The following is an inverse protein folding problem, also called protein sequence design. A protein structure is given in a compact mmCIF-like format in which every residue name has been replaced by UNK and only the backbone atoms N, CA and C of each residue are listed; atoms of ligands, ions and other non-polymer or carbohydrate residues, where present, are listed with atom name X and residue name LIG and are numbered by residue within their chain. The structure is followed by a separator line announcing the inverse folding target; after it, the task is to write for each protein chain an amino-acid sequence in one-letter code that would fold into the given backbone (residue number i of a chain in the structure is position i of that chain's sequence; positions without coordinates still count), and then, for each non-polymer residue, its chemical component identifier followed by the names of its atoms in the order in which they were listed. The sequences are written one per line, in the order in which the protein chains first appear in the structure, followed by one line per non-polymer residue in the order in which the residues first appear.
data_IF_815444141746
#
_entry.id   IF_815444141746
#
_cell.length_a   1.000
_cell.length_b   1.000
_cell.length_c   1.000
_cell.angle_alpha   90.00
_cell.angle_beta   90.00
_cell.angle_gamma   90.00
#
_symmetry.space_group_name_H-M   'P 1'
#
loop_
_entity.id
_entity.type
_entity.pdbx_description
1 polymer ?
#
# COMPACT_ATOMS: atom_id res chain seq x y z
N UNK A 1 -5.62 -7.70 -26.31
CA UNK A 1 -6.34 -7.29 -27.76
C UNK A 1 -7.56 -6.33 -27.18
N UNK A 2 -7.16 -4.87 -27.18
CA UNK A 2 -7.52 -4.16 -28.46
C UNK A 2 -6.65 -3.14 -28.63
N UNK A 3 -5.64 -2.72 -30.04
CA UNK A 3 -4.66 -2.06 -30.35
C UNK A 3 -4.98 -0.65 -29.88
N UNK A 4 -3.92 0.05 -29.60
CA UNK A 4 -3.58 1.18 -29.02
C UNK A 4 -1.45 1.57 -29.48
N UNK A 5 -1.66 1.84 -31.09
CA UNK A 5 -0.88 2.07 -31.97
C UNK A 5 -0.77 3.83 -31.67
N UNK A 6 0.15 4.15 -30.68
CA UNK A 6 0.36 5.40 -31.09
C UNK A 6 1.56 5.11 -30.29
N UNK A 7 3.57 5.86 -31.06
CA UNK A 7 4.70 5.88 -30.74
C UNK A 7 5.11 6.87 -29.67
N UNK A 8 4.36 6.48 -28.03
CA UNK A 8 4.33 7.25 -27.07
C UNK A 8 5.06 6.68 -25.63
N UNK A 9 5.21 5.39 -25.70
CA UNK A 9 5.86 4.65 -25.04
C UNK A 9 7.06 4.05 -25.12
N UNK A 10 8.57 4.97 -24.89
CA UNK A 10 9.83 4.06 -24.77
C UNK A 10 10.08 3.11 -24.45
N UNK A 11 10.28 1.93 -25.09
CA UNK A 11 10.62 0.63 -24.85
C UNK A 11 12.36 0.20 -24.60
N UNK A 12 12.22 -0.63 -23.94
CA UNK A 12 13.57 -1.35 -23.90
C UNK A 12 14.10 -1.53 -25.50
N UNK A 13 13.54 -1.80 -26.42
CA UNK A 13 14.36 -1.72 -27.66
C UNK A 13 14.50 -0.19 -28.34
N UNK A 14 13.92 0.84 -28.37
CA UNK A 14 14.29 1.71 -28.64
C UNK A 14 15.62 2.33 -28.08
N UNK A 15 15.81 2.20 -26.23
CA UNK A 15 17.19 2.63 -26.02
C UNK A 15 18.41 1.93 -26.32
N UNK A 16 18.18 0.87 -26.67
CA UNK A 16 19.06 -0.31 -27.31
C UNK A 16 19.44 0.35 -28.46
N UNK A 17 18.44 0.19 -29.48
CA UNK A 17 18.50 0.78 -30.54
C UNK A 17 19.01 2.39 -30.71
N UNK A 18 19.30 3.27 -29.83
CA UNK A 18 19.52 4.36 -30.18
C UNK A 18 21.07 4.29 -29.31
N UNK A 19 21.18 3.51 -28.59
CA UNK A 19 22.27 3.40 -27.96
C UNK A 19 23.49 2.57 -28.91
N UNK A 20 23.34 1.72 -29.70
CA UNK A 20 23.95 1.55 -30.99
C UNK A 20 24.40 2.59 -32.02
N UNK A 21 22.87 3.16 -32.05
CA UNK A 21 23.07 4.40 -33.15
C UNK A 21 24.03 5.29 -32.26
N UNK A 22 24.04 5.50 -31.49
CA UNK A 22 25.18 6.62 -31.20
C UNK A 22 26.33 5.88 -30.35
N UNK A 23 26.93 4.50 -30.18
CA UNK A 23 28.41 4.03 -29.80
C UNK A 23 28.63 2.70 -30.77
N UNK A 24 28.38 2.52 -31.94
CA UNK A 24 28.20 1.71 -33.11
C UNK A 24 29.60 0.80 -32.76
N UNK A 25 30.61 1.10 -32.13
CA UNK A 25 31.78 0.47 -31.71
C UNK A 25 31.61 -0.51 -30.25
N UNK A 26 30.59 -0.47 -29.50
CA UNK A 26 30.20 -0.89 -28.05
C UNK A 26 29.32 -2.26 -28.18
N UNK A 27 29.51 -3.05 -27.09
CA UNK A 27 28.90 -4.09 -27.49
C UNK A 27 27.92 -3.89 -26.45
N UNK A 28 26.73 -3.92 -27.15
CA UNK A 28 25.48 -3.73 -26.73
C UNK A 28 24.80 -4.82 -25.02
N UNK A 29 25.85 -6.42 -25.55
CA UNK A 29 25.34 -7.01 -24.33
C UNK A 29 25.96 -6.56 -23.08
N UNK A 30 27.25 -6.22 -23.54
CA UNK A 30 28.12 -5.91 -21.89
C UNK A 30 27.36 -4.55 -21.35
N UNK A 31 27.36 -3.92 -21.98
CA UNK A 31 26.17 -2.39 -21.18
C UNK A 31 24.52 -3.08 -20.63
N UNK A 32 24.01 -4.26 -21.29
CA UNK A 32 22.79 -4.48 -20.90
C UNK A 32 22.26 -5.96 -20.44
N UNK A 33 23.72 -7.11 -20.33
CA UNK A 33 23.09 -7.59 -19.41
C UNK A 33 23.19 -7.66 -18.08
N UNK A 34 22.44 -8.63 -18.02
CA UNK A 34 22.11 -9.47 -16.10
C UNK A 34 23.46 -8.97 -15.52
N UNK A 35 24.59 -9.18 -16.12
CA UNK A 35 25.64 -9.66 -15.04
C UNK A 35 26.55 -8.46 -15.32
N UNK A 36 26.15 -7.33 -15.78
CA UNK A 36 26.64 -6.28 -16.19
C UNK A 36 27.21 -5.20 -15.24
N UNK A 37 28.59 -4.95 -15.34
CA UNK A 37 29.15 -3.57 -14.32
C UNK A 37 28.14 -2.45 -14.21
N UNK A 38 27.16 -2.44 -15.19
CA UNK A 38 26.38 -1.49 -15.42
C UNK A 38 25.16 -1.55 -15.23
N UNK A 39 24.76 -2.69 -14.42
CA UNK A 39 23.55 -3.01 -13.89
C UNK A 39 23.06 -2.76 -12.98
N UNK A 40 24.16 -1.51 -12.09
CA UNK A 40 23.67 -1.44 -10.79
C UNK A 40 23.01 -0.62 -10.18
N UNK A 41 22.80 0.59 -11.31
CA UNK A 41 21.75 2.00 -11.41
C UNK A 41 20.82 1.07 -11.74
N UNK A 42 20.31 0.33 -12.64
CA UNK A 42 19.15 -0.23 -13.02
C UNK A 42 18.36 -0.93 -11.67
N UNK A 43 19.10 -2.00 -11.54
CA UNK A 43 18.77 -2.76 -10.37
C UNK A 43 18.51 -1.99 -8.69
N UNK A 44 19.37 -1.22 -8.53
CA UNK A 44 18.48 -0.18 -7.53
C UNK A 44 17.77 0.52 -7.43
N UNK A 45 17.65 1.39 -9.09
CA UNK A 45 16.42 1.91 -9.41
C UNK A 45 15.23 1.09 -9.47
N UNK A 46 15.20 0.20 -9.53
CA UNK A 46 13.74 -1.19 -9.72
C UNK A 46 13.28 -1.13 -8.43
N UNK A 47 14.69 -1.56 -7.49
CA UNK A 47 14.02 -2.11 -6.23
C UNK A 47 13.70 -0.57 -5.27
N UNK A 48 14.12 0.37 -5.42
CA UNK A 48 13.88 2.04 -4.90
C UNK A 48 12.46 2.18 -5.38
N UNK A 49 12.09 1.88 -6.29
CA UNK A 49 10.20 1.62 -7.11
C UNK A 49 9.63 0.46 -6.34
N UNK A 50 9.92 -0.36 -6.43
CA UNK A 50 9.28 -1.64 -5.70
C UNK A 50 8.96 -1.49 -4.04
N UNK A 51 10.25 -0.61 -3.53
CA UNK A 51 10.01 -0.70 -2.12
C UNK A 51 9.20 0.38 -1.49
N UNK A 52 9.99 1.79 -2.47
CA UNK A 52 8.68 3.14 -1.91
C UNK A 52 7.24 2.64 -2.01
N UNK A 53 7.02 2.13 -2.98
CA UNK A 53 5.24 1.52 -3.64
C UNK A 53 4.95 3.00 -4.20
N UNK A 54 6.15 3.67 -4.95
CA UNK A 54 5.66 4.74 -5.92
C UNK A 54 4.45 4.15 -7.12
N UNK A 55 4.49 3.24 -7.12
CA UNK A 55 3.58 2.25 -8.22
C UNK A 55 4.25 2.20 -9.98
N UNK A 56 3.85 3.15 -10.78
CA UNK A 56 4.22 3.22 -12.02
C UNK A 56 4.61 4.33 -12.58
N UNK A 57 5.95 4.26 -13.22
CA UNK A 57 6.64 5.52 -13.85
C UNK A 57 6.17 6.12 -14.77
N UNK A 58 6.52 6.93 -15.47
CA UNK A 58 7.72 7.98 -14.38
C UNK A 58 6.30 8.74 -13.25
N UNK A 59 7.49 8.74 -12.50
CA UNK A 59 7.18 9.76 -10.82
C UNK A 59 8.20 11.02 -11.01
N UNK A 60 7.64 12.17 -9.97
CA UNK A 60 7.62 13.12 -9.70
C UNK A 60 7.90 13.29 -8.37
N UNK A 61 8.43 13.14 -7.62
CA UNK A 61 9.14 13.55 -6.10
C UNK A 61 9.21 15.23 -6.16
N UNK A 62 8.24 16.11 -4.83
CA UNK A 62 9.04 16.84 -4.04
C UNK A 62 9.58 17.42 -2.50
N UNK A 63 10.79 16.75 -2.57
CA UNK A 63 10.91 17.21 -1.24
C UNK A 63 10.11 15.32 -0.12
N UNK A 64 10.00 14.62 -1.12
CA UNK A 64 9.41 13.24 -0.75
C UNK A 64 7.93 13.18 -1.05
N UNK A 65 7.09 14.21 -0.92
CA UNK A 65 5.89 14.15 -1.84
C UNK A 65 5.84 14.31 -3.14
N UNK A 66 4.88 13.09 -3.43
CA UNK A 66 4.51 12.80 -5.24
C UNK A 66 3.64 13.67 -5.66
N UNK A 67 3.82 14.05 -6.86
CA UNK A 67 3.56 15.47 -7.59
C UNK A 67 2.19 14.74 -7.87
N UNK A 68 2.25 13.37 -8.99
CA UNK A 68 1.30 12.82 -9.32
C UNK A 68 -0.33 12.41 -9.03
N UNK A 69 -0.38 11.99 -7.85
CA UNK A 69 -1.02 12.48 -6.92
C UNK A 69 -1.87 13.09 -5.77
N UNK A 70 -1.66 14.51 -6.52
CA UNK A 70 -2.20 16.00 -6.26
C UNK A 70 -3.30 16.35 -6.69
N UNK A 71 -3.98 15.50 -7.75
CA UNK A 71 -5.17 15.46 -8.47
C UNK A 71 -4.82 16.04 -10.11
N UNK A 72 -5.62 15.06 -11.02
CA UNK A 72 -5.23 15.11 -12.78
C UNK A 72 -4.32 14.82 -13.39
N UNK A 73 -4.32 13.25 -12.85
CA UNK A 73 -3.17 12.49 -13.88
C UNK A 73 -3.67 11.46 -14.56
N UNK A 74 -4.89 10.59 -14.03
CA UNK A 74 -4.96 9.60 -15.10
C UNK A 74 -5.89 9.43 -16.60
N UNK A 75 -6.10 10.82 -16.92
CA UNK A 75 -6.74 10.90 -18.32
C UNK A 75 -5.93 11.60 -19.26
N UNK A 76 -4.86 11.21 -19.91
CA UNK A 76 -4.68 11.97 -20.97
C UNK A 76 -3.02 13.19 -20.81
N UNK A 77 -1.95 12.01 -20.83
CA UNK A 77 -0.70 12.64 -21.11
C UNK A 77 -0.18 14.27 -21.03
N UNK A 78 1.32 14.19 -20.49
CA UNK A 78 1.90 15.09 -20.34
C UNK A 78 1.69 15.78 -19.31
N UNK A 79 2.35 15.70 -17.96
CA UNK A 79 2.45 17.10 -17.35
C UNK A 79 2.82 18.53 -17.75
N UNK A 80 2.13 18.97 -18.57
CA UNK A 80 2.38 20.07 -18.90
C UNK A 80 3.61 21.08 -18.52
N UNK A 81 4.19 21.78 -18.55
CA UNK A 81 5.23 22.88 -17.91
C UNK A 81 4.67 23.55 -17.12
N UNK A 82 3.55 23.81 -17.75
CA UNK A 82 2.77 25.15 -16.72
C UNK A 82 2.40 24.89 -15.49
N UNK A 83 1.57 23.22 -15.84
CA UNK A 83 1.07 22.69 -14.68
C UNK A 83 1.61 21.93 -13.67
N UNK A 84 3.36 21.76 -13.75
CA UNK A 84 4.25 21.38 -13.44
C UNK A 84 4.94 22.17 -12.38
N UNK A 85 5.03 23.72 -12.91
CA UNK A 85 5.20 24.88 -12.33
C UNK A 85 4.43 25.44 -11.49
N UNK A 86 3.13 24.88 -11.52
CA UNK A 86 1.85 25.18 -10.30
C UNK A 86 1.76 24.48 -9.49
N UNK A 87 2.12 23.00 -9.63
CA UNK A 87 2.34 22.41 -8.81
C UNK A 87 3.55 22.21 -7.70
N UNK A 88 4.69 22.47 -8.62
CA UNK A 88 5.87 22.65 -7.78
C UNK A 88 5.64 24.10 -7.02
N UNK A 89 4.86 25.02 -7.21
CA UNK A 89 4.65 26.43 -7.02
C UNK A 89 3.97 26.21 -5.23
N UNK A 90 2.93 25.30 -5.57
CA UNK A 90 2.19 25.44 -4.74
C UNK A 90 2.77 24.51 -3.19
N UNK A 91 3.04 23.00 -3.87
CA UNK A 91 3.97 22.43 -2.99
C UNK A 91 4.88 23.02 -1.94
N UNK A 92 5.65 24.15 -2.64
CA UNK A 92 6.84 24.61 -2.01
C UNK A 92 5.76 25.70 -1.09
N UNK A 93 5.16 26.12 -1.60
CA UNK A 93 3.82 27.53 -0.57
C UNK A 93 3.26 26.60 0.25
N UNK A 94 3.05 25.47 0.51
CA UNK A 94 2.60 24.36 1.59
C UNK A 94 3.59 24.03 2.68
N UNK A 95 4.94 23.67 2.29
CA UNK A 95 6.33 23.17 3.05
C UNK A 95 6.49 24.73 3.67
N UNK A 96 7.00 25.70 2.71
CA UNK A 96 7.37 27.34 3.45
C UNK A 96 7.55 27.17 5.28
N UNK A 97 5.78 27.10 5.26
CA UNK A 97 5.26 27.84 6.71
C UNK A 97 5.96 26.75 7.74
N UNK A 98 5.57 25.41 7.80
CA UNK A 98 6.42 24.49 8.45
C UNK A 98 7.79 24.30 8.77
N UNK A 99 8.34 24.98 7.94
CA UNK A 99 10.35 25.49 8.13
C UNK A 99 10.16 26.71 8.64
N UNK A 100 9.46 27.40 8.25
CA UNK A 100 9.64 29.01 9.31
C UNK A 100 9.22 28.71 10.68
N UNK A 101 8.02 27.95 10.83
CA UNK A 101 8.06 27.54 12.34
C UNK A 101 9.05 26.32 12.83
N UNK A 102 9.13 25.69 12.30
CA UNK A 102 10.45 25.02 12.84
C UNK A 102 11.87 25.41 13.33
N UNK A 103 12.26 26.80 12.68
CA UNK A 103 13.54 27.38 12.56
C UNK A 103 12.95 28.48 13.94
N UNK A 104 11.76 28.80 14.02
CA UNK A 104 11.25 30.21 14.81
C UNK A 104 11.14 29.26 16.77
N UNK A 105 10.82 28.16 16.21
CA UNK A 105 10.91 26.86 17.54
C UNK A 105 12.08 26.31 18.04
N UNK A 106 13.30 26.78 17.30
CA UNK A 106 14.56 26.17 17.45
C UNK A 106 14.84 24.55 17.09
N UNK A 107 13.97 24.15 16.88
CA UNK A 107 13.51 22.79 15.77
C UNK A 107 14.62 22.35 14.80
N UNK A 108 15.06 23.22 13.90
CA UNK A 108 15.83 23.15 12.83
C UNK A 108 17.12 24.43 12.73
N UNK A 109 18.04 23.80 13.22
CA UNK A 109 19.10 25.17 13.78
C UNK A 109 20.05 24.74 12.43
N UNK A 110 21.09 26.29 12.46
CA UNK A 110 22.14 26.64 11.03
C UNK A 110 22.67 24.76 10.58
N UNK A 111 23.18 24.24 11.26
CA UNK A 111 23.90 22.89 11.37
C UNK A 111 23.13 21.93 10.97
N UNK A 112 21.44 22.09 10.74
CA UNK A 112 21.30 21.05 10.26
C UNK A 112 20.77 21.00 9.01
N UNK A 113 20.86 20.06 8.61
CA UNK A 113 20.67 19.36 7.08
C UNK A 113 18.98 19.49 6.64
N UNK A 114 18.18 20.69 6.32
CA UNK A 114 16.69 21.07 5.78
C UNK A 114 16.53 19.72 5.38
N UNK A 115 16.39 18.90 4.30
CA UNK A 115 16.15 18.23 3.55
C UNK A 115 16.30 16.60 4.17
N UNK A 116 17.39 16.42 5.78
CA UNK A 116 17.33 15.11 6.73
C UNK A 116 16.17 15.27 7.22
N UNK A 117 15.87 16.86 7.56
CA UNK A 117 15.02 17.22 8.66
C UNK A 117 13.40 16.97 8.17
N UNK A 118 13.08 17.62 6.54
CA UNK A 118 12.04 17.13 6.03
C UNK A 118 11.77 15.48 6.25
N UNK A 119 12.55 15.00 5.73
CA UNK A 119 12.31 13.32 5.69
C UNK A 119 12.35 12.56 7.06
N UNK A 120 12.95 13.12 7.96
CA UNK A 120 12.56 12.64 9.48
C UNK A 120 11.84 12.89 9.99
N UNK A 121 10.47 13.78 9.47
CA UNK A 121 9.11 13.90 10.35
C UNK A 121 8.51 13.01 10.42
N UNK A 122 7.71 12.93 11.34
CA UNK A 122 6.74 11.95 11.32
C UNK A 122 5.41 11.56 10.73
N UNK A 123 5.14 12.33 10.00
CA UNK A 123 4.40 12.38 8.99
C UNK A 123 4.69 11.92 7.49
N UNK A 124 6.10 11.71 7.22
CA UNK A 124 7.12 11.30 6.62
C UNK A 124 6.79 9.49 6.67
N UNK A 125 6.46 8.73 5.50
CA UNK A 125 6.25 7.51 5.62
C UNK A 125 7.78 7.27 4.68
N UNK A 126 7.96 5.99 5.05
CA UNK A 126 8.91 5.37 4.31
C UNK A 126 8.76 4.64 3.14
N UNK A 127 7.52 4.15 3.53
CA UNK A 127 6.58 3.38 1.78
C UNK A 127 5.53 4.03 1.71
N UNK A 128 4.71 3.80 0.70
CA UNK A 128 3.33 4.50 0.45
C UNK A 128 2.75 3.40 0.00
N UNK A 129 1.87 3.22 0.48
CA UNK A 129 0.87 1.93 0.20
C UNK A 129 -0.89 2.65 -0.16
N UNK A 130 -0.78 2.62 -1.16
CA UNK A 130 -2.19 3.21 -1.92
C UNK A 130 -3.37 2.75 -1.48
N UNK A 131 -3.37 1.37 -0.86
CA UNK A 131 -4.63 0.55 -0.47
C UNK A 131 -5.33 1.05 1.01
N UNK A 132 -4.48 1.73 1.31
CA UNK A 132 -4.40 2.91 2.96
C UNK A 132 -5.10 4.38 2.52
N UNK A 133 -3.84 4.90 1.57
CA UNK A 133 -3.96 6.28 1.13
C UNK A 133 -5.40 6.88 0.68
N UNK A 134 -5.57 5.83 -0.59
CA UNK A 134 -6.40 6.34 -1.34
C UNK A 134 -7.90 5.56 -0.24
N UNK A 135 -8.03 5.09 0.56
CA UNK A 135 -9.13 4.54 1.36
C UNK A 135 -10.06 5.17 0.40
N UNK A 136 -11.23 5.05 -0.01
CA UNK A 136 -12.79 5.72 -0.06
C UNK A 136 -12.83 6.94 1.09
N UNK A 137 -13.73 8.04 0.87
CA UNK A 137 -14.28 9.09 1.54
C UNK A 137 -14.88 8.42 2.24
N UNK A 138 -15.58 8.78 3.47
CA UNK A 138 -16.62 8.58 4.64
C UNK A 138 -17.88 8.04 3.81
N UNK A 139 -18.35 9.01 2.73
CA UNK A 139 -19.63 8.30 1.72
C UNK A 139 -19.04 7.30 0.68
N UNK A 140 -18.33 7.04 0.71
CA UNK A 140 -18.28 5.74 -0.41
C UNK A 140 -17.26 4.82 0.81
N UNK A 141 -16.92 4.87 1.30
CA UNK A 141 -16.46 3.79 2.73
C UNK A 141 -17.76 2.97 2.33
N UNK A 142 -16.93 1.46 2.80
CA UNK A 142 -18.23 0.79 2.75
C UNK A 142 -17.91 0.16 4.30
N UNK A 143 -18.44 0.15 5.06
CA UNK A 143 -18.57 -0.01 6.36
C UNK A 143 -19.67 -1.32 6.53
N UNK A 144 -18.93 -2.25 7.53
CA UNK A 144 -19.60 -3.46 8.12
C UNK A 144 -20.92 -2.72 8.82
N UNK A 145 -21.90 -3.05 8.94
CA UNK A 145 -23.01 -3.12 9.97
C UNK A 145 -23.05 -4.29 11.20
N UNK A 146 -22.52 -3.34 12.58
CA UNK A 146 -22.47 -4.65 13.59
C UNK A 146 -23.70 -3.90 14.78
N UNK A 147 -24.05 -2.92 14.44
CA UNK A 147 -25.59 -2.84 15.18
C UNK A 147 -26.44 -3.74 15.75
N UNK A 148 -26.59 -5.00 15.25
CA UNK A 148 -27.40 -6.04 15.57
C UNK A 148 -26.75 -6.63 16.95
N UNK A 149 -27.84 -6.96 18.20
CA UNK A 149 -27.14 -7.35 18.73
C UNK A 149 -28.28 -8.82 19.00
N UNK A 150 -28.97 -9.44 18.08
CA UNK A 150 -29.10 -10.66 18.52
C UNK A 150 -28.27 -11.76 18.50
N UNK A 151 -28.40 -12.83 19.23
CA UNK A 151 -27.73 -14.11 19.48
C UNK A 151 -28.01 -15.11 17.92
N UNK A 152 -26.79 -15.37 17.58
CA UNK A 152 -26.56 -16.09 16.54
C UNK A 152 -27.45 -17.51 16.61
N UNK A 153 -28.46 -17.85 15.59
CA UNK A 153 -29.31 -18.70 15.92
C UNK A 153 -28.69 -20.21 14.63
N UNK A 154 -28.66 -19.32 13.41
CA UNK A 154 -28.32 -20.02 12.32
C UNK A 154 -26.64 -21.24 12.73
N UNK A 155 -27.33 -22.67 12.36
CA UNK A 155 -26.20 -23.66 12.68
C UNK A 155 -25.56 -24.07 11.76
N UNK A 156 -26.01 -23.94 10.47
CA UNK A 156 -25.71 -24.51 9.00
C UNK A 156 -25.48 -23.15 8.22
N UNK A 157 -24.50 -23.47 7.64
CA UNK A 157 -24.16 -22.72 6.21
C UNK A 157 -24.97 -21.76 5.33
N UNK A 158 -26.19 -22.68 5.21
CA UNK A 158 -27.31 -22.00 4.68
C UNK A 158 -28.30 -21.32 4.98
N UNK A 159 -28.97 -21.10 6.56
CA UNK A 159 -29.04 -20.25 7.41
C UNK A 159 -28.21 -19.01 6.97
N UNK A 160 -26.95 -19.46 7.25
CA UNK A 160 -26.15 -18.40 7.43
C UNK A 160 -26.32 -16.91 6.18
N UNK A 161 -25.97 -18.41 4.84
CA UNK A 161 -26.17 -16.89 3.90
C UNK A 161 -27.49 -16.37 3.90
N UNK A 162 -28.86 -16.93 4.98
CA UNK A 162 -30.09 -16.02 4.75
C UNK A 162 -29.84 -15.11 5.35
N UNK A 163 -29.23 -14.36 6.27
CA UNK A 163 -29.35 -14.00 7.11
C UNK A 163 -29.14 -12.58 6.63
N UNK A 164 -29.73 -11.21 7.54
CA UNK A 164 -29.55 -9.64 6.57
C UNK A 164 -27.98 -9.75 7.42
N UNK A 165 -27.22 -8.58 6.33
CA UNK A 165 -25.98 -8.44 6.55
C UNK A 165 -25.59 -7.74 8.32
N UNK A 166 -26.90 -6.96 8.97
CA UNK A 166 -26.11 -6.79 10.43
C UNK A 166 -26.39 -7.93 11.44
N UNK A 167 -27.46 -9.26 11.00
CA UNK A 167 -27.21 -10.42 12.15
C UNK A 167 -25.91 -11.47 11.79
N UNK A 168 -25.76 -11.46 10.25
CA UNK A 168 -24.82 -12.41 9.52
C UNK A 168 -23.56 -11.87 10.24
N UNK A 169 -23.02 -10.42 10.15
CA UNK A 169 -21.98 -9.62 10.45
C UNK A 169 -21.35 -10.36 12.06
N UNK A 170 -22.88 -9.95 13.06
CA UNK A 170 -23.05 -9.95 14.62
C UNK A 170 -22.74 -11.73 14.96
N UNK A 171 -23.33 -12.85 14.05
CA UNK A 171 -22.82 -14.05 13.72
C UNK A 171 -21.54 -14.12 13.89
N UNK A 172 -21.18 -13.85 12.90
CA UNK A 172 -19.36 -13.98 12.54
C UNK A 172 -18.31 -13.33 13.65
N UNK A 173 -18.97 -12.04 14.52
CA UNK A 173 -17.80 -11.62 15.74
C UNK A 173 -18.14 -12.09 16.72
N UNK A 174 -19.07 -12.99 16.88
CA UNK A 174 -19.70 -14.28 18.38
C UNK A 174 -19.27 -15.53 17.80
N UNK A 175 -18.53 -15.75 17.07
CA UNK A 175 -17.70 -17.09 16.34
C UNK A 175 -16.16 -16.86 16.30
N UNK A 176 -15.45 -15.87 15.98
CA UNK A 176 -14.56 -15.63 15.49
C UNK A 176 -13.23 -16.15 16.45
N UNK A 177 -12.53 -16.07 16.93
CA UNK A 177 -11.56 -16.96 17.80
C UNK A 177 -10.34 -15.71 17.67
N UNK A 178 -10.06 -14.91 18.25
CA UNK A 178 -9.20 -14.04 18.39
C UNK A 178 -8.03 -14.11 18.86
N UNK A 179 -6.92 -14.38 18.13
CA UNK A 179 -5.23 -14.21 19.01
C UNK A 179 -4.81 -13.39 19.69
N UNK A 180 -4.16 -13.19 20.90
CA UNK A 180 -4.14 -11.91 21.33
C UNK A 180 -3.02 -12.40 21.95
N UNK A 181 -1.67 -11.19 22.16
CA UNK A 181 -0.23 -11.66 22.95
C UNK A 181 -0.89 -11.95 24.41
N UNK A 182 -0.30 -13.08 24.78
CA UNK A 182 -0.37 -13.81 26.38
C UNK A 182 -0.27 -12.88 27.67
N UNK A 183 0.15 -11.60 27.54
CA UNK A 183 0.69 -11.21 28.32
C UNK A 183 -0.11 -9.85 28.94
N UNK A 184 -0.71 -9.92 29.83
CA UNK A 184 -1.37 -8.81 30.59
C UNK A 184 -2.83 -8.74 30.00
N UNK A 185 -3.93 -8.51 31.21
CA UNK A 185 -5.34 -8.05 31.02
C UNK A 185 -5.38 -6.53 30.25
N UNK A 186 -5.04 -6.17 29.34
CA UNK A 186 -5.29 -5.28 28.10
C UNK A 186 -6.27 -5.01 27.55
N UNK A 187 -6.80 -3.41 27.38
CA UNK A 187 -8.17 -3.44 26.79
C UNK A 187 -7.23 -3.18 25.22
N UNK A 188 -7.36 -3.94 24.30
CA UNK A 188 -8.24 -4.10 22.99
C UNK A 188 -7.94 -3.13 22.47
N UNK A 189 -7.84 -1.80 22.05
CA UNK A 189 -8.24 -0.89 21.19
C UNK A 189 -8.93 -1.03 19.94
N UNK A 190 -8.40 -2.03 19.54
CA UNK A 190 -8.12 -2.43 18.05
C UNK A 190 -8.28 -3.79 17.66
N UNK A 191 -9.63 -4.11 16.79
CA UNK A 191 -9.49 -5.19 16.36
C UNK A 191 -8.98 -5.70 14.59
N UNK A 192 -8.54 -6.30 14.40
CA UNK A 192 -8.00 -6.83 13.07
C UNK A 192 -8.90 -7.91 12.69
N UNK A 193 -9.74 -8.25 11.32
CA UNK A 193 -9.90 -9.42 11.12
C UNK A 193 -9.17 -9.31 10.02
N UNK A 194 -8.78 -10.88 9.48
CA UNK A 194 -8.29 -11.14 8.23
C UNK A 194 -8.84 -12.14 7.51
N UNK A 195 -9.35 -11.58 6.49
CA UNK A 195 -10.07 -12.37 5.73
C UNK A 195 -9.57 -12.86 4.44
N UNK A 196 -9.01 -13.76 3.96
CA UNK A 196 -8.17 -14.41 3.27
C UNK A 196 -8.54 -15.92 2.89
N UNK A 197 -7.79 -16.88 1.76
CA UNK A 197 -7.57 -17.55 1.18
C UNK A 197 -6.71 -18.18 2.04
N UNK A 198 -6.88 -19.25 3.06
CA UNK A 198 -5.57 -19.31 3.95
C UNK A 198 -4.96 -20.91 3.14
N UNK A 199 -5.66 -21.16 1.99
CA UNK A 199 -5.38 -22.30 1.35
C UNK A 199 -4.09 -21.77 0.24
N UNK A 200 -4.32 -20.51 -0.39
CA UNK A 200 -3.66 -19.88 -0.81
C UNK A 200 -1.94 -19.50 -0.40
N UNK A 201 -0.94 -19.62 -1.28
CA UNK A 201 0.35 -18.84 -0.63
C UNK A 201 0.74 -17.51 0.25
N UNK A 202 -0.29 -16.46 -0.69
CA UNK A 202 -0.57 -15.03 -0.46
C UNK A 202 -1.49 -14.76 0.91
N UNK A 203 -2.77 -15.98 0.81
CA UNK A 203 -3.04 -15.39 2.43
C UNK A 203 -2.27 -16.18 3.67
N UNK A 204 -1.75 -17.12 3.45
CA UNK A 204 -0.70 -17.67 4.38
C UNK A 204 0.55 -16.81 4.89
N UNK A 205 0.78 -15.72 3.89
CA UNK A 205 1.84 -14.99 3.80
C UNK A 205 1.28 -14.18 4.63
N UNK A 206 0.02 -13.42 4.21
CA UNK A 206 -0.76 -12.31 4.92
C UNK A 206 -1.09 -12.75 6.47
N UNK A 207 -1.64 -14.19 6.36
CA UNK A 207 -1.77 -14.36 8.32
C UNK A 207 -0.59 -14.30 8.44
N UNK A 208 0.44 -14.88 8.29
CA UNK A 208 2.02 -15.12 9.02
C UNK A 208 2.37 -13.65 9.58
N UNK A 209 2.20 -12.78 8.81
CA UNK A 209 2.83 -11.32 8.81
C UNK A 209 1.59 -10.48 9.50
N UNK A 210 -0.06 -10.57 9.98
CA UNK A 210 -0.69 -10.88 10.95
C UNK A 210 -0.03 -11.17 12.47
N UNK A 211 0.06 -11.66 12.28
CA UNK A 211 0.45 -12.38 13.42
C UNK A 211 1.48 -11.95 13.69
N UNK A 212 3.06 -11.64 13.24
CA UNK A 212 4.05 -11.03 13.40
C UNK A 212 3.96 -9.66 14.02
N UNK A 213 3.02 -8.69 13.54
CA UNK A 213 2.60 -7.58 13.70
C UNK A 213 2.28 -7.88 14.99
N UNK A 214 0.79 -8.81 15.55
CA UNK A 214 0.43 -8.73 17.25
C UNK A 214 1.68 -9.17 18.37
N UNK A 215 2.81 -9.41 17.45
CA UNK A 215 3.80 -9.36 18.61
C UNK A 215 4.45 -8.44 18.99
N UNK A 216 4.25 -7.55 18.09
CA UNK A 216 5.01 -6.01 18.22
C UNK A 216 3.77 -5.08 18.92
N UNK A 217 2.89 -5.11 18.70
CA UNK A 217 1.26 -4.43 19.11
C UNK A 217 1.12 -4.85 20.00
N UNK A 218 0.73 -4.35 21.34
CA UNK A 218 -0.11 -4.77 22.47
C UNK A 218 -2.13 -4.72 22.74
N UNK A 219 -1.95 -3.38 21.40
CA UNK A 219 -3.19 -2.69 21.26
C UNK A 219 -4.48 -3.67 20.36
N UNK A 220 -3.93 -4.10 20.21
CA UNK A 220 -4.55 -5.34 18.74
C UNK A 220 -5.18 -6.70 19.05
N UNK A 221 -6.05 -7.14 18.64
CA UNK A 221 -6.25 -8.48 18.87
C UNK A 221 -7.01 -8.90 16.98
N UNK A 222 -6.32 -10.28 16.57
CA UNK A 222 -7.05 -10.35 15.35
C UNK A 222 -7.50 -11.49 15.24
N UNK A 223 -8.42 -12.06 13.91
CA UNK A 223 -9.40 -12.74 13.82
C UNK A 223 -9.26 -13.24 12.71
N UNK A 224 -9.26 -14.46 12.37
CA UNK A 224 -8.77 -15.05 11.19
C UNK A 224 -10.15 -15.60 10.45
N UNK A 225 -10.73 -14.73 9.05
CA UNK A 225 -11.71 -15.66 8.24
C UNK A 225 -11.24 -16.65 7.38
N UNK A 226 -11.29 -17.29 7.17
CA UNK A 226 -11.37 -18.22 5.63
C UNK A 226 -12.22 -18.21 4.78
N UNK A 227 -11.56 -17.26 3.64
CA UNK A 227 -12.06 -17.19 2.02
C UNK A 227 -11.72 -17.81 0.99
N UNK A 228 -11.97 -19.14 0.89
CA UNK A 228 -11.09 -19.84 -0.11
C UNK A 228 -11.86 -19.49 -1.46
N UNK A 229 -10.93 -19.86 -2.40
CA UNK A 229 -11.59 -19.19 -3.53
C UNK A 229 -12.23 -20.47 -4.60
N UNK A 230 -12.14 -21.45 -3.98
CA UNK A 230 -12.96 -22.95 -4.77
C UNK A 230 -14.06 -22.85 -3.41
N UNK A 231 -15.13 -22.89 -4.64
CA UNK A 231 -16.80 -22.98 -3.92
C UNK A 231 -17.07 -24.07 -3.29
N UNK A 232 -15.90 -25.05 -3.81
CA UNK A 232 -16.53 -26.98 -2.77
C UNK A 232 -16.19 -26.87 -1.71
N UNK A 233 -14.85 -26.26 -1.00
CA UNK A 233 -14.85 -25.85 0.52
C UNK A 233 -15.07 -24.38 0.82
N UNK A 234 -15.99 -23.94 0.62
CA UNK A 234 -17.17 -22.39 0.75
C UNK A 234 -18.43 -23.15 1.75
N UNK A 235 -18.43 -23.51 2.82
CA UNK A 235 -19.49 -23.38 3.21
C UNK A 235 -20.22 -22.53 4.41
N UNK A 236 -19.01 -21.06 4.18
CA UNK A 236 -19.44 -20.24 5.26
C UNK A 236 -19.28 -18.95 4.72
N UNK A 237 -18.61 -18.90 3.28
CA UNK A 237 -17.87 -17.24 2.92
C UNK A 237 -17.93 -16.62 2.30
N UNK A 238 -19.53 -16.84 0.93
CA UNK A 238 -19.47 -16.27 -0.17
C UNK A 238 -20.04 -14.46 0.26
N UNK A 239 -20.17 -14.27 0.96
CA UNK A 239 -20.51 -12.48 1.42
C UNK A 239 -19.56 -11.57 2.02
N UNK A 240 -18.57 -12.55 2.10
CA UNK A 240 -17.55 -11.18 2.86
C UNK A 240 -16.45 -10.61 1.60
N UNK A 241 -16.65 -11.49 0.61
CA UNK A 241 -16.20 -11.34 -0.63
C UNK A 241 -16.32 -10.27 -1.28
N UNK A 242 -17.93 -9.37 -1.06
CA UNK A 242 -18.16 -8.29 -2.02
C UNK A 242 -17.93 -7.05 -1.13
N UNK A 243 -16.95 -7.00 0.12
CA UNK A 243 -16.76 -5.51 0.75
C UNK A 243 -15.61 -5.19 -0.19
N UNK A 244 -15.14 -3.92 -0.39
CA UNK A 244 -13.79 -3.95 -0.44
C UNK A 244 -13.12 -3.87 0.43
N UNK A 245 -12.51 -4.71 0.91
CA UNK A 245 -11.56 -4.77 2.27
C UNK A 245 -10.38 -3.94 1.92
N UNK A 246 -10.60 -2.75 2.56
CA UNK A 246 -9.53 -1.72 2.39
C UNK A 246 -8.85 -1.64 3.71
N UNK A 247 -8.87 -2.81 4.72
CA UNK A 247 -7.98 -2.72 5.61
C UNK A 247 -7.06 -3.94 5.93
N UNK A 248 -7.16 -5.02 5.17
CA UNK A 248 -6.45 -6.18 5.81
C UNK A 248 -5.41 -6.72 5.50
N UNK A 249 -4.76 -5.96 4.04
CA UNK A 249 -3.56 -6.04 3.88
C UNK A 249 -2.20 -5.81 4.31
N UNK A 250 -3.02 -4.82 5.07
CA UNK A 250 -1.81 -3.77 5.49
C UNK A 250 -0.90 -4.53 6.68
N UNK A 251 -1.07 -6.00 6.87
CA UNK A 251 -0.24 -6.56 8.11
C UNK A 251 0.96 -6.90 6.67
N UNK A 252 0.65 -8.17 5.78
CA UNK A 252 1.35 -8.52 4.76
C UNK A 252 2.21 -7.58 4.69
N UNK A 253 2.23 -6.20 4.31
CA UNK A 253 3.23 -5.34 3.96
C UNK A 253 4.16 -4.93 4.77
N UNK A 254 3.76 -4.95 6.37
CA UNK A 254 4.68 -3.85 7.27
C UNK A 254 5.74 -5.16 7.53
N UNK A 255 5.87 -6.42 7.50
CA UNK A 255 6.82 -7.37 7.72
C UNK A 255 8.37 -7.68 6.74
N UNK A 256 7.94 -6.93 5.54
CA UNK A 256 9.61 -6.18 4.67
C UNK A 256 9.88 -5.29 4.78
N UNK A 257 9.95 -4.61 6.37
CA UNK A 257 10.82 -3.03 6.92
C UNK A 257 11.90 -3.81 7.80
N UNK A 258 12.88 -4.06 6.48
CA UNK A 258 14.45 -4.82 7.62
C UNK A 258 14.50 -3.06 7.75
N UNK A 259 15.10 -2.33 8.80
CA UNK A 259 15.67 -1.33 9.37
C UNK A 259 16.57 -1.07 8.46
N UNK A 260 16.96 -0.36 7.51
CA UNK A 260 17.72 0.79 6.88
C UNK A 260 18.23 1.51 7.92
N UNK A 261 18.94 1.86 8.57
CA UNK A 261 19.94 2.70 8.94
C UNK A 261 20.73 3.43 7.52
#
# INVERSE_FOLDING_TARGET
MEQAEGRDFLTPKDVINHFMEKYPDQDSNIVFSVDSDYDQGRSAGRNFLTTSGLGHTPKVLLNGVVLDDAGVFFLLFIITPAHFEETVVNEVMKATPKLQRAIMSGKLKEKDNVMNWILSQPDVMPRINKRVLDAPSYFDAVYLDLTSRKPCTAKSPSQFNQLPDAEYNQCIMQRIRYVTRTEEERIRAVTLWIAADFESVEGRLLAYNAIRHLKHSHMIRVGFINNPRDERDVLTTKRVALTPITLIDFVSDMACGERLL
#
